data_IF_257867320523
#
_entry.id   IF_257867320523
#
_cell.length_a   1.000
_cell.length_b   1.000
_cell.length_c   1.000
_cell.angle_alpha   90.00
_cell.angle_beta   90.00
_cell.angle_gamma   90.00
#
_symmetry.space_group_name_H-M   'P 1'
#
loop_
_entity.id
_entity.type
_entity.pdbx_description
1 polymer ?
#
# COMPACT_ATOMS: atom_id res chain seq x y z
N UNK A 1 -2.64 -0.99 -2.89
CA UNK A 1 -3.77 -0.46 -1.74
C UNK A 1 -4.22 -1.66 -0.85
N UNK A 2 -4.93 -2.86 -1.66
CA UNK A 2 -4.90 -3.92 -0.62
C UNK A 2 -3.90 -4.16 -0.16
N UNK A 3 -2.39 -4.24 0.45
CA UNK A 3 -1.45 -4.49 0.97
C UNK A 3 -1.72 -3.54 2.39
N UNK A 4 -1.94 -2.26 1.84
CA UNK A 4 -2.27 -1.25 2.94
C UNK A 4 -3.79 -0.64 3.26
N UNK A 5 -4.54 -1.57 3.80
CA UNK A 5 -5.99 -1.35 3.76
C UNK A 5 -6.31 -0.44 3.98
N UNK A 6 -6.06 0.39 5.37
CA UNK A 6 -6.00 1.29 6.36
C UNK A 6 -5.33 2.73 6.04
N UNK A 7 -4.47 2.72 4.95
CA UNK A 7 -3.91 3.80 4.48
C UNK A 7 -4.93 4.43 3.52
N UNK A 8 -4.84 6.02 3.90
CA UNK A 8 -4.98 6.87 3.23
C UNK A 8 -4.16 7.66 2.63
N UNK A 9 -4.89 8.16 1.46
CA UNK A 9 -3.66 8.89 0.51
C UNK A 9 -4.31 10.28 -0.38
N UNK A 10 -3.47 11.14 -0.61
CA UNK A 10 -4.11 12.21 -1.42
C UNK A 10 -3.82 12.22 -2.96
N UNK A 11 -4.30 13.00 -3.90
CA UNK A 11 -4.14 12.14 -4.72
C UNK A 11 -2.27 12.46 -5.35
N UNK A 12 -1.47 13.30 -4.46
CA UNK A 12 0.11 12.98 -5.10
C UNK A 12 0.61 12.25 -4.49
N UNK A 13 0.32 11.71 -3.33
CA UNK A 13 0.87 10.68 -2.09
C UNK A 13 0.52 9.63 -3.24
N UNK A 14 -0.56 9.60 -3.68
CA UNK A 14 -0.73 7.75 -3.78
C UNK A 14 -0.81 7.59 -5.52
N UNK A 15 -0.38 8.63 -6.14
CA UNK A 15 0.57 8.58 -7.30
C UNK A 15 2.04 8.50 -7.20
N UNK A 16 2.93 8.85 -6.36
CA UNK A 16 4.44 8.83 -6.08
C UNK A 16 3.96 7.35 -5.76
N UNK A 17 3.23 6.89 -4.68
CA UNK A 17 3.31 5.59 -4.23
C UNK A 17 3.01 4.48 -5.48
N UNK A 18 2.10 4.33 -6.78
CA UNK A 18 2.16 3.67 -7.76
C UNK A 18 3.60 4.21 -8.88
N UNK A 19 4.19 4.79 -8.54
CA UNK A 19 5.04 5.71 -9.52
C UNK A 19 4.38 5.92 -10.80
N UNK A 20 3.47 6.59 -10.71
CA UNK A 20 2.58 7.41 -12.25
C UNK A 20 1.91 8.55 -11.90
N UNK A 21 1.69 9.63 -12.92
CA UNK A 21 1.61 11.30 -12.62
C UNK A 21 -0.24 10.70 -12.09
N UNK A 22 -0.87 12.02 -11.91
CA UNK A 22 -1.71 12.67 -10.71
C UNK A 22 -2.60 11.98 -11.93
N UNK A 23 -2.73 12.32 -12.98
CA UNK A 23 -3.61 12.06 -13.91
C UNK A 23 -4.25 10.84 -14.46
N UNK A 24 -3.12 10.59 -14.22
CA UNK A 24 -3.20 8.51 -14.60
C UNK A 24 -3.93 8.20 -13.20
N UNK A 25 -3.57 8.37 -12.25
CA UNK A 25 -4.40 8.07 -10.91
C UNK A 25 -5.72 8.52 -11.22
N UNK A 26 -6.19 9.95 -11.12
CA UNK A 26 -7.46 10.08 -11.69
C UNK A 26 -8.30 9.13 -12.94
N UNK A 27 -7.52 9.02 -13.76
CA UNK A 27 -8.65 8.12 -15.24
C UNK A 27 -8.58 6.56 -13.89
N UNK A 28 -7.69 5.93 -13.39
CA UNK A 28 -7.95 4.77 -13.37
C UNK A 28 -8.03 4.28 -12.09
N UNK A 29 -8.35 5.54 -11.04
CA UNK A 29 -9.37 5.16 -9.47
C UNK A 29 -10.92 5.35 -9.82
N UNK A 30 -11.22 6.51 -10.75
CA UNK A 30 -12.68 6.41 -10.99
C UNK A 30 -13.63 5.37 -11.28
N UNK A 31 -13.26 3.91 -11.98
CA UNK A 31 -13.76 2.99 -11.99
C UNK A 31 -14.29 2.35 -10.26
N UNK A 32 -13.53 2.03 -9.67
CA UNK A 32 -13.31 1.62 -8.24
C UNK A 32 -13.95 2.62 -7.59
N UNK A 33 -13.92 3.81 -7.85
CA UNK A 33 -15.05 4.93 -6.74
C UNK A 33 -16.53 4.18 -6.96
N UNK A 34 -16.67 4.26 -8.40
CA UNK A 34 -18.23 4.31 -9.17
C UNK A 34 -18.46 2.29 -8.29
N UNK A 35 -17.79 1.66 -8.35
CA UNK A 35 -18.05 -0.13 -7.99
C UNK A 35 -18.23 0.03 -6.25
N UNK A 36 -17.72 1.33 -5.62
CA UNK A 36 -18.15 1.33 -4.05
C UNK A 36 -16.72 -0.17 -3.65
N UNK A 37 -15.28 0.57 -4.82
CA UNK A 37 -14.16 -0.20 -3.63
C UNK A 37 -13.19 0.61 -2.84
N UNK A 38 -13.36 2.05 -3.91
CA UNK A 38 -12.80 2.95 -3.00
C UNK A 38 -13.39 3.88 -2.59
N UNK A 39 -12.93 4.59 -1.45
CA UNK A 39 -13.74 6.29 -1.10
C UNK A 39 -13.01 6.56 -1.53
N UNK A 40 -13.91 8.06 -1.96
CA UNK A 40 -13.21 8.91 -1.87
C UNK A 40 -13.82 10.54 -1.59
N UNK A 41 -12.85 11.73 -0.77
CA UNK A 41 -13.40 12.81 -0.44
C UNK A 41 -12.62 13.93 -1.26
N UNK A 42 -13.34 15.27 -1.20
CA UNK A 42 -12.27 16.63 -1.64
C UNK A 42 -12.73 16.89 0.16
N UNK A 43 -11.38 17.15 0.30
CA UNK A 43 -10.77 18.07 1.34
C UNK A 43 -11.05 19.35 1.05
N UNK A 44 -11.33 20.42 1.27
CA UNK A 44 -11.68 21.85 1.01
C UNK A 44 -11.79 22.12 -0.53
N UNK A 45 -11.44 22.93 -1.47
CA UNK A 45 -11.56 22.89 -2.67
C UNK A 45 -10.25 22.60 -3.43
N UNK A 46 -9.39 21.82 -3.41
CA UNK A 46 -8.62 20.92 -4.07
C UNK A 46 -8.03 19.93 -4.07
N UNK A 47 -7.96 19.18 -2.80
CA UNK A 47 -7.39 18.42 -1.88
C UNK A 47 -8.12 16.85 -2.15
N UNK A 48 -8.08 15.90 -3.03
CA UNK A 48 -8.54 14.65 -3.51
C UNK A 48 -7.92 13.62 -2.72
N UNK A 49 -8.71 12.92 -1.63
CA UNK A 49 -8.22 11.79 -1.13
C UNK A 49 -9.20 10.56 -0.96
N UNK A 50 -8.10 9.26 -0.82
CA UNK A 50 -8.58 8.37 -1.18
C UNK A 50 -8.62 7.35 -0.14
N UNK A 51 -9.01 6.32 -0.10
CA UNK A 51 -8.82 5.11 0.50
C UNK A 51 -10.09 3.66 0.22
N UNK A 52 -9.27 2.33 0.35
CA UNK A 52 -10.16 1.52 0.55
C UNK A 52 -11.24 1.27 1.20
N UNK A 53 -12.33 0.91 0.15
CA UNK A 53 -13.32 0.74 1.34
C UNK A 53 -13.67 -0.47 1.97
N UNK A 54 -12.98 -0.71 3.14
CA UNK A 54 -12.79 -2.14 3.70
C UNK A 54 -14.16 -2.51 4.07
N UNK A 55 -15.51 -1.67 4.05
CA UNK A 55 -16.97 -2.33 4.29
C UNK A 55 -17.72 -2.88 3.31
N UNK A 56 -17.02 -2.49 1.84
CA UNK A 56 -17.76 -2.91 0.81
C UNK A 56 -17.45 -4.84 1.27
N UNK A 57 -18.67 -5.56 0.51
CA UNK A 57 -18.52 -6.68 0.58
C UNK A 57 -17.39 -7.31 -0.80
N UNK A 58 -17.50 -6.46 -1.67
CA UNK A 58 -16.55 -6.58 -3.15
C UNK A 58 -15.57 -6.16 -2.49
N UNK A 59 -14.95 -5.48 -1.92
CA UNK A 59 -13.63 -5.20 -1.51
C UNK A 59 -13.04 -6.44 -0.62
N UNK A 60 -14.16 -6.80 0.01
CA UNK A 60 -13.54 -7.81 1.35
C UNK A 60 -13.17 -9.04 0.45
N UNK A 61 -14.07 -9.60 -0.40
CA UNK A 61 -13.53 -10.61 -1.32
C UNK A 61 -12.50 -10.60 -2.38
N UNK A 62 -12.11 -9.55 -2.73
CA UNK A 62 -10.80 -9.04 -3.35
C UNK A 62 -9.43 -9.56 -2.56
N UNK A 63 -9.79 -9.01 -1.31
CA UNK A 63 -9.13 -8.48 -0.19
C UNK A 63 -8.63 -10.22 0.13
N UNK A 64 -9.56 -11.01 0.41
CA UNK A 64 -9.21 -12.21 0.61
C UNK A 64 -8.65 -13.21 -0.25
N UNK A 65 -9.18 -12.60 -1.61
CA UNK A 65 -8.58 -13.30 -2.57
C UNK A 65 -6.95 -12.89 -3.03
N UNK A 66 -6.79 -11.99 -2.71
CA UNK A 66 -5.42 -11.05 -2.63
C UNK A 66 -4.48 -12.01 -1.91
N UNK A 67 -4.96 -11.81 -0.86
CA UNK A 67 -4.36 -12.90 0.85
C UNK A 67 -4.17 -14.76 0.24
N UNK A 68 -5.12 -15.04 -0.49
CA UNK A 68 -4.85 -16.06 -0.35
C UNK A 68 -3.74 -16.62 -1.85
N UNK A 69 -3.68 -15.65 -2.80
CA UNK A 69 -2.77 -15.35 -3.50
C UNK A 69 -1.49 -15.08 -2.94
N UNK A 70 -1.05 -14.44 -2.41
CA UNK A 70 -0.02 -14.15 -1.59
C UNK A 70 0.69 -15.13 -0.42
N UNK A 71 -0.25 -15.74 0.25
CA UNK A 71 0.37 -16.64 0.47
C UNK A 71 0.67 -18.46 0.30
N UNK A 72 -0.14 -18.35 -1.00
CA UNK A 72 0.54 -19.63 -1.90
C UNK A 72 1.77 -19.28 -2.90
N UNK A 73 2.23 -18.25 -2.77
CA UNK A 73 3.46 -17.77 -3.06
C UNK A 73 4.90 -18.11 -1.88
N UNK A 74 5.66 -19.19 -2.37
CA UNK A 74 6.43 -19.36 -1.32
C UNK A 74 7.61 -17.79 -1.36
N UNK A 75 7.06 -17.49 -0.28
CA UNK A 75 8.09 -15.98 0.06
C UNK A 75 9.43 -16.42 0.70
N UNK A 76 10.83 -16.08 -0.63
CA UNK A 76 11.93 -16.45 -0.40
C UNK A 76 12.25 -15.47 0.65
N UNK A 77 11.95 -16.10 2.17
CA UNK A 77 12.52 -16.00 3.26
C UNK A 77 14.07 -15.22 2.96
N UNK A 78 14.49 -13.99 3.53
CA UNK A 78 15.41 -13.05 3.60
C UNK A 78 16.57 -13.63 4.68
N UNK A 79 16.59 -14.76 4.83
CA UNK A 79 17.69 -15.30 6.14
C UNK A 79 19.14 -15.36 4.95
N UNK A 80 19.55 -13.03 5.40
CA UNK A 80 20.73 -12.72 5.48
C UNK A 80 21.02 -13.18 7.28
N UNK A 81 21.54 -14.54 7.53
CA UNK A 81 22.27 -14.51 8.58
C UNK A 81 23.01 -13.30 9.35
N UNK A 82 22.62 -13.36 10.51
CA UNK A 82 22.97 -12.55 11.27
C UNK A 82 24.59 -14.23 11.71
N UNK A 83 25.67 -13.32 12.50
CA UNK A 83 26.79 -13.92 12.77
C UNK A 83 27.98 -13.55 11.67
N UNK A 84 28.97 -13.09 12.13
CA UNK A 84 30.21 -13.01 12.80
C UNK A 84 30.31 -11.77 13.78
N UNK A 85 30.71 -12.02 14.61
CA UNK A 85 31.86 -11.09 15.38
C UNK A 85 33.48 -11.23 14.93
N UNK A 86 33.84 -9.86 14.71
CA UNK A 86 35.15 -9.68 15.35
C UNK A 86 35.50 -8.23 16.09
N UNK A 87 36.35 -8.35 16.73
CA UNK A 87 36.78 -7.23 17.28
C UNK A 87 37.00 -6.23 17.26
N UNK A 88 37.25 -5.47 17.56
CA UNK A 88 38.68 -4.40 18.03
C UNK A 88 38.12 -3.45 19.34
N UNK A 89 39.05 -3.52 20.30
CA UNK A 89 39.28 -2.86 21.44
C UNK A 89 40.01 -1.89 21.09
N UNK A 90 39.58 -0.12 21.17
CA UNK A 90 40.85 0.80 20.96
C UNK A 90 40.04 1.69 22.22
N UNK A 91 40.32 0.95 23.94
CA UNK A 91 41.88 1.92 24.32
C UNK A 91 41.41 3.22 25.27
N UNK A 92 41.72 3.09 26.45
CA UNK A 92 41.71 4.25 27.15
C UNK A 92 42.67 5.15 26.72
N UNK A 93 42.23 6.62 27.07
CA UNK A 93 43.00 7.75 27.77
C UNK A 93 41.44 9.19 28.01
#
# INVERSE_FOLDING_TARGET
MLDNPGKIFNQASLARFLSCSPSTVARVVNPFIFTGMVKFEMIGKQMKVFALDTESSKTKLLTEFYQKLTASEPTEEKDRDHDDEDGTKANVV
#
